data_IF_542681532862
#
_entry.id   IF_542681532862
#
_cell.length_a   1.000
_cell.length_b   1.000
_cell.length_c   1.000
_cell.angle_alpha   90.00
_cell.angle_beta   90.00
_cell.angle_gamma   90.00
#
_symmetry.space_group_name_H-M   'P 1'
#
loop_
_entity.id
_entity.type
_entity.pdbx_description
1 polymer ?
#
# COMPACT_ATOMS: atom_id res chain seq x y z
N UNK A 1 -4.20 -32.38 12.94
CA UNK A 1 -2.86 -31.65 12.38
C UNK A 1 -3.09 -30.53 11.71
N UNK A 2 -2.78 -29.43 12.36
CA UNK A 2 -2.68 -27.70 11.68
C UNK A 2 -2.14 -28.12 10.30
N UNK A 3 -2.58 -27.73 9.03
CA UNK A 3 -1.57 -27.39 7.84
C UNK A 3 -0.66 -25.93 8.19
N UNK A 4 0.73 -26.83 7.79
CA UNK A 4 1.41 -25.52 8.01
C UNK A 4 0.73 -24.51 6.69
N UNK A 5 1.22 -23.37 6.73
CA UNK A 5 0.94 -22.14 6.11
C UNK A 5 1.98 -22.36 5.11
N UNK A 6 1.67 -22.42 3.85
CA UNK A 6 2.26 -22.35 2.39
C UNK A 6 3.01 -20.94 2.63
N UNK A 7 4.53 -20.67 2.76
CA UNK A 7 4.85 -19.27 2.70
C UNK A 7 5.05 -19.54 1.07
N UNK A 8 4.51 -18.08 0.21
CA UNK A 8 4.97 -18.06 -0.72
C UNK A 8 5.75 -17.38 -0.87
N UNK A 9 6.67 -17.62 -1.81
CA UNK A 9 7.86 -16.46 -2.01
C UNK A 9 8.12 -14.67 -2.47
N UNK A 10 7.09 -15.29 -3.42
CA UNK A 10 6.87 -13.67 -4.44
C UNK A 10 6.15 -12.75 -3.94
N UNK A 11 5.14 -13.26 -2.38
CA UNK A 11 4.57 -12.29 -1.51
C UNK A 11 5.79 -11.36 -1.26
N UNK A 12 6.85 -11.98 -0.49
CA UNK A 12 8.04 -11.50 0.00
C UNK A 12 8.71 -10.20 -0.90
N UNK A 13 8.75 -10.66 -2.49
CA UNK A 13 9.33 -10.07 -3.32
C UNK A 13 8.28 -8.61 -3.79
N UNK A 14 6.72 -8.70 -3.70
CA UNK A 14 5.68 -7.92 -4.05
C UNK A 14 5.88 -7.02 -2.71
N UNK A 15 5.74 -7.32 -1.46
CA UNK A 15 5.92 -6.76 -0.27
C UNK A 15 7.00 -5.59 0.05
N UNK A 16 8.28 -5.66 -0.82
CA UNK A 16 9.39 -5.34 -0.79
C UNK A 16 9.03 -4.19 -1.98
N UNK A 17 8.71 -4.34 -2.95
CA UNK A 17 8.36 -3.45 -4.33
C UNK A 17 7.45 -2.59 -3.93
N UNK A 18 6.17 -3.23 -3.37
CA UNK A 18 5.37 -2.29 -2.33
C UNK A 18 5.58 -1.10 -1.73
N UNK A 19 6.50 -1.51 -0.36
CA UNK A 19 7.02 -0.86 0.49
C UNK A 19 8.17 0.45 -0.33
N UNK A 20 8.86 0.08 -0.90
CA UNK A 20 9.59 1.02 -2.19
C UNK A 20 8.49 1.84 -3.15
N UNK A 21 7.52 1.35 -3.81
CA UNK A 21 6.84 1.82 -4.14
C UNK A 21 6.22 3.31 -3.33
N UNK A 22 5.48 2.80 -1.93
CA UNK A 22 5.16 4.08 -1.95
C UNK A 22 6.20 5.19 -1.05
N UNK A 23 7.31 4.62 -0.94
CA UNK A 23 8.57 5.75 -0.48
C UNK A 23 8.45 6.56 -2.27
N UNK A 24 8.46 6.24 -3.17
CA UNK A 24 8.74 6.85 -4.75
C UNK A 24 7.44 7.57 -4.95
N UNK A 25 6.21 7.07 -4.57
CA UNK A 25 5.10 7.53 -4.85
C UNK A 25 4.88 9.26 -3.95
N UNK A 26 5.83 8.61 -2.45
CA UNK A 26 5.45 10.22 -1.36
C UNK A 26 7.21 10.96 -2.18
N UNK A 27 7.74 10.60 -2.69
CA UNK A 27 8.65 11.63 -2.92
C UNK A 27 8.17 12.67 -4.61
N UNK A 28 7.71 12.00 -5.58
CA UNK A 28 7.26 12.30 -6.42
C UNK A 28 6.02 13.05 -6.13
N UNK A 29 5.69 13.85 -5.37
CA UNK A 29 4.42 14.96 -5.08
C UNK A 29 3.65 15.77 -5.81
N UNK A 30 5.46 16.06 -6.83
CA UNK A 30 5.80 17.59 -7.20
C UNK A 30 4.15 17.24 -8.22
N UNK A 31 3.67 15.83 -8.62
CA UNK A 31 2.16 15.74 -9.49
C UNK A 31 1.35 16.29 -8.92
N UNK A 32 1.23 16.57 -8.22
CA UNK A 32 -0.23 17.38 -7.39
C UNK A 32 0.21 18.97 -7.14
N UNK A 33 1.10 19.33 -7.86
CA UNK A 33 1.38 20.95 -8.24
C UNK A 33 1.33 20.82 -9.70
N UNK A 34 0.45 21.20 -10.72
CA UNK A 34 0.61 21.25 -11.90
C UNK A 34 1.31 22.36 -12.57
N UNK A 35 2.37 22.14 -13.17
CA UNK A 35 3.64 22.76 -13.71
C UNK A 35 4.02 22.83 -15.23
N UNK A 36 3.26 21.37 -15.77
CA UNK A 36 3.30 21.03 -17.07
C UNK A 36 5.10 20.84 -17.80
N UNK A 37 5.54 20.81 -16.89
CA UNK A 37 7.65 20.68 -17.18
C UNK A 37 7.58 19.52 -16.93
N UNK A 38 8.92 19.37 -17.32
CA UNK A 38 9.60 18.07 -17.17
C UNK A 38 9.38 17.31 -16.61
N UNK A 39 10.03 17.90 -15.04
CA UNK A 39 9.61 17.14 -13.80
C UNK A 39 8.53 16.65 -13.13
N UNK A 40 7.03 17.66 -14.05
CA UNK A 40 5.61 16.92 -13.54
C UNK A 40 5.48 15.67 -14.31
N UNK A 41 6.18 15.96 -15.52
CA UNK A 41 5.79 14.39 -16.34
C UNK A 41 6.36 13.57 -16.07
N UNK A 42 7.60 13.64 -15.71
CA UNK A 42 8.33 12.77 -14.78
C UNK A 42 7.34 11.78 -13.51
N UNK A 43 7.20 12.82 -12.53
CA UNK A 43 6.54 12.49 -11.71
C UNK A 43 5.19 11.38 -11.89
N UNK A 44 4.53 12.38 -12.99
CA UNK A 44 2.57 11.37 -13.50
C UNK A 44 3.19 10.07 -14.43
N UNK A 45 4.45 9.92 -14.50
CA UNK A 45 4.75 8.56 -14.87
C UNK A 45 5.62 7.68 -13.98
N UNK A 46 6.38 7.69 -12.83
CA UNK A 46 6.82 7.62 -11.51
C UNK A 46 5.03 7.06 -10.75
N UNK A 47 4.30 8.29 -10.86
CA UNK A 47 3.27 7.70 -9.83
C UNK A 47 2.67 6.94 -10.78
N UNK A 48 2.09 6.85 -12.32
CA UNK A 48 1.64 5.30 -12.57
C UNK A 48 2.14 4.34 -12.53
N UNK A 49 3.35 4.53 -12.46
CA UNK A 49 4.39 3.24 -12.38
C UNK A 49 3.92 2.47 -11.07
N UNK A 50 4.03 3.23 -9.92
CA UNK A 50 4.34 2.52 -8.41
C UNK A 50 2.90 2.61 -8.14
N UNK A 51 1.43 3.39 -8.52
CA UNK A 51 0.59 3.11 -7.91
C UNK A 51 0.37 2.02 -7.19
N UNK A 52 0.20 0.73 -7.91
CA UNK A 52 0.07 -0.79 -7.45
C UNK A 52 0.45 -0.87 -6.20
N UNK A 53 1.57 -0.16 -5.17
CA UNK A 53 1.81 -0.13 -3.95
C UNK A 53 0.41 -0.67 -2.86
N UNK A 54 -0.14 -0.07 -2.48
CA UNK A 54 -1.63 0.12 -1.28
C UNK A 54 -1.95 -1.09 -2.26
N UNK A 55 -2.64 -1.52 -3.40
CA UNK A 55 -3.50 -2.36 -3.74
C UNK A 55 -3.29 -3.63 -3.64
N UNK A 56 -1.39 -3.95 -3.73
CA UNK A 56 -0.99 -5.06 -3.93
C UNK A 56 -0.89 -5.30 -2.26
N UNK A 57 -0.50 -4.18 -1.32
CA UNK A 57 -0.26 -4.92 0.20
C UNK A 57 -1.87 -5.15 0.69
N UNK A 58 -3.01 -4.65 0.37
CA UNK A 58 -4.47 -5.61 0.50
C UNK A 58 -4.40 -6.26 -0.25
N UNK A 59 -4.04 -6.91 -1.32
CA UNK A 59 -4.18 -8.51 -1.87
C UNK A 59 -3.28 -9.05 -1.29
N UNK A 60 -2.08 -9.31 -0.95
CA UNK A 60 -0.93 -9.90 0.05
C UNK A 60 -1.90 -10.11 1.12
N UNK A 61 -2.15 -9.19 1.85
CA UNK A 61 -3.16 -9.41 2.95
C UNK A 61 -4.10 -10.47 3.09
N UNK A 62 -4.96 -9.77 2.15
CA UNK A 62 -5.83 -10.81 1.83
C UNK A 62 -5.58 -12.23 1.49
N UNK A 63 -4.94 -12.73 0.91
CA UNK A 63 -4.48 -13.77 0.52
C UNK A 63 -3.75 -14.37 1.90
N UNK A 64 -2.75 -13.88 2.60
CA UNK A 64 -2.88 -14.32 4.01
C UNK A 64 -3.48 -14.38 5.35
N UNK A 65 -4.78 -13.66 5.19
CA UNK A 65 -5.36 -13.58 6.50
C UNK A 65 -6.41 -13.95 6.46
N UNK A 66 -7.63 -14.00 5.25
CA UNK A 66 -8.68 -14.36 5.05
C UNK A 66 -8.89 -15.99 5.90
N UNK A 67 -7.98 -16.78 4.90
CA UNK A 67 -8.32 -18.23 5.36
C UNK A 67 -7.84 -18.40 6.59
N UNK A 68 -7.63 -17.68 8.01
CA UNK A 68 -6.74 -17.74 8.97
C UNK A 68 -8.09 -19.03 9.83
N UNK A 69 -8.53 -18.87 9.46
CA UNK A 69 -9.75 -20.42 10.69
C UNK A 69 -9.21 -21.76 10.23
N UNK A 70 -8.72 -21.67 9.37
CA UNK A 70 -7.89 -23.23 9.03
C UNK A 70 -6.96 -23.39 9.72
N UNK A 71 -6.26 -22.56 10.31
CA UNK A 71 -4.81 -22.23 11.22
C UNK A 71 -5.29 -22.03 12.74
N UNK A 72 -6.24 -21.10 13.13
CA UNK A 72 -6.41 -20.71 14.82
C UNK A 72 -7.64 -20.40 15.00
N UNK A 73 -8.14 -19.96 15.91
CA UNK A 73 -9.13 -19.15 16.25
C UNK A 73 -9.58 -17.72 15.68
N UNK A 74 -10.55 -17.47 15.98
CA UNK A 74 -10.75 -15.72 15.76
C UNK A 74 -9.59 -14.72 17.22
N UNK A 75 -9.92 -15.43 18.34
CA UNK A 75 -9.66 -15.01 19.55
C UNK A 75 -7.82 -14.91 19.62
N UNK A 76 -7.44 -15.97 19.13
CA UNK A 76 -6.15 -15.71 18.22
C UNK A 76 -5.27 -15.31 17.38
N UNK A 77 -6.07 -15.01 16.32
CA UNK A 77 -6.30 -14.23 15.23
C UNK A 77 -6.14 -12.18 15.60
N UNK A 78 -7.21 -11.85 16.56
CA UNK A 78 -6.72 -10.49 16.86
C UNK A 78 -5.36 -10.58 17.95
N UNK A 79 -5.22 -11.12 19.08
CA UNK A 79 -4.02 -11.36 19.63
C UNK A 79 -2.88 -11.18 18.85
N UNK A 80 -2.39 -11.93 17.38
CA UNK A 80 -1.45 -11.65 16.72
C UNK A 80 -1.58 -10.49 15.74
N UNK A 81 -2.85 -9.93 15.11
CA UNK A 81 -2.94 -9.43 14.01
C UNK A 81 -2.98 -8.09 14.45
N UNK A 82 -4.61 -7.99 14.78
CA UNK A 82 -4.79 -6.74 15.00
C UNK A 82 -4.10 -5.94 16.44
N UNK A 83 -3.50 -6.46 17.27
CA UNK A 83 -2.61 -6.27 18.15
C UNK A 83 -1.59 -5.81 17.50
N UNK A 84 -0.88 -6.48 16.78
CA UNK A 84 0.77 -5.71 16.54
C UNK A 84 0.30 -5.19 15.48
N UNK A 85 -0.40 -4.22 14.58
CA UNK A 85 -0.44 -3.48 14.14
C UNK A 85 -1.20 -1.94 15.02
N UNK A 86 -2.46 -2.26 16.09
CA UNK A 86 -2.90 -1.12 16.27
C UNK A 86 -1.41 -0.56 17.72
N UNK A 87 -0.50 -1.27 17.89
CA UNK A 87 0.49 -1.41 18.42
C UNK A 87 1.31 -0.62 17.64
N UNK A 88 1.59 -0.74 16.45
CA UNK A 88 2.42 -0.41 15.98
C UNK A 88 1.87 0.95 15.91
N UNK A 89 0.56 1.41 15.45
CA UNK A 89 -0.08 2.52 14.82
C UNK A 89 -0.04 3.40 16.01
N UNK A 90 0.12 2.91 17.08
CA UNK A 90 -0.04 3.68 18.23
C UNK A 90 1.60 4.44 18.48
N UNK A 91 2.20 3.37 18.59
CA UNK A 91 3.72 3.69 18.72
C UNK A 91 4.45 4.52 17.64
N UNK A 92 3.92 4.77 16.86
CA UNK A 92 4.56 5.49 15.86
C UNK A 92 3.93 6.78 15.51
N UNK A 93 2.67 6.88 15.94
CA UNK A 93 2.46 8.12 16.08
C UNK A 93 2.43 8.63 17.25
N UNK A 94 2.19 8.15 18.48
CA UNK A 94 3.26 9.02 19.72
C UNK A 94 4.45 9.28 19.37
N UNK A 95 5.37 8.56 18.84
CA UNK A 95 6.99 9.04 18.06
C UNK A 95 6.75 10.60 16.84
N UNK A 96 6.19 10.31 16.65
CA UNK A 96 5.88 11.47 15.14
C UNK A 96 5.82 12.40 15.85
N UNK A 97 4.61 12.50 16.70
CA UNK A 97 3.61 13.60 17.56
C UNK A 97 4.60 14.08 18.59
N UNK A 98 5.59 13.46 19.62
CA UNK A 98 6.29 13.54 20.49
C UNK A 98 7.80 14.53 19.54
N UNK A 99 8.21 13.67 18.16
CA UNK A 99 9.21 14.56 16.98
C UNK A 99 9.09 16.44 16.59
N UNK A 100 7.23 16.14 16.79
CA UNK A 100 6.80 17.04 16.37
C UNK A 100 6.88 18.37 17.83
N UNK A 101 6.58 17.78 18.76
CA UNK A 101 6.76 18.94 19.85
C UNK A 101 8.35 19.03 20.06
N UNK A 102 9.40 18.33 19.91
CA UNK A 102 10.66 18.25 20.62
C UNK A 102 11.89 18.99 19.15
N UNK A 103 11.55 18.49 17.51
CA UNK A 103 12.39 18.75 16.64
C UNK A 103 11.49 19.16 15.79
N UNK A 104 10.48 20.25 15.50
CA UNK A 104 9.21 20.24 14.35
C UNK A 104 10.39 21.19 13.61
N UNK A 105 11.40 22.00 13.81
CA UNK A 105 12.24 22.76 12.74
C UNK A 105 13.00 21.68 11.87
N UNK A 106 13.82 20.83 12.34
CA UNK A 106 14.38 19.66 11.49
C UNK A 106 13.63 18.76 10.93
N UNK A 107 12.38 18.60 11.07
CA UNK A 107 11.39 18.17 10.23
C UNK A 107 10.35 18.80 9.52
N UNK A 108 10.86 19.89 9.36
CA UNK A 108 9.55 21.11 8.40
C UNK A 108 8.29 20.96 9.43
N UNK A 109 7.70 20.35 10.12
CA UNK A 109 6.78 20.10 10.90
C UNK A 109 6.17 21.50 12.13
N UNK A 110 4.89 22.07 11.88
CA UNK A 110 4.27 22.65 12.54
C UNK A 110 5.17 22.53 14.33
N UNK A 111 5.23 23.70 15.13
CA UNK A 111 5.62 23.11 16.57
C UNK A 111 4.24 22.93 17.46
N UNK A 112 4.70 22.28 18.05
CA UNK A 112 3.50 21.94 18.84
C UNK A 112 3.94 21.36 20.50
N UNK A 113 2.86 21.89 21.07
CA UNK A 113 3.21 21.92 22.77
C UNK A 113 2.41 20.27 23.73
N UNK A 114 3.96 19.13 23.76
CA UNK A 114 2.89 18.43 24.41
C UNK A 114 1.46 18.55 25.36
N UNK A 115 0.42 17.95 24.70
CA UNK A 115 -1.07 17.75 24.93
C UNK A 115 -1.33 16.22 24.89
N UNK A 116 -1.81 15.74 26.17
CA UNK A 116 -2.16 14.16 25.35
C UNK A 116 -4.03 14.06 25.14
N UNK A 117 -4.37 15.21 25.40
CA UNK A 117 -5.95 15.20 24.61
C UNK A 117 -5.86 15.38 23.24
N UNK A 118 -4.63 16.77 22.75
CA UNK A 118 -4.56 17.00 21.47
C UNK A 118 -3.83 15.27 20.77
N UNK A 119 -3.11 14.90 21.48
CA UNK A 119 -2.40 13.42 20.92
C UNK A 119 -3.57 12.86 20.41
N UNK A 120 -4.74 12.51 21.71
CA UNK A 120 -5.59 11.42 21.24
C UNK A 120 -6.38 12.06 19.92
N UNK A 121 -7.18 13.11 20.17
CA UNK A 121 -7.69 13.95 18.81
C UNK A 121 -7.12 13.66 17.49
N UNK A 122 -5.65 13.95 17.57
CA UNK A 122 -4.86 13.74 16.28
C UNK A 122 -4.57 12.48 15.52
N UNK A 123 -4.52 11.72 16.68
CA UNK A 123 -4.66 10.46 16.47
C UNK A 123 -5.75 9.59 15.46
N UNK A 124 -7.21 10.17 16.45
CA UNK A 124 -8.38 9.71 16.18
C UNK A 124 -8.81 10.29 14.95
N UNK A 125 -8.24 11.48 14.00
CA UNK A 125 -8.61 11.71 13.29
C UNK A 125 -8.02 11.46 12.36
N UNK A 126 -6.26 10.67 12.02
CA UNK A 126 -5.22 10.38 11.29
C UNK A 126 -4.36 11.84 11.00
N UNK A 127 -4.17 13.09 11.61
CA UNK A 127 -3.75 14.24 11.58
C UNK A 127 -2.43 14.18 12.14
N UNK A 128 -2.03 13.47 12.87
CA UNK A 128 -0.16 13.47 13.18
C UNK A 128 0.46 12.92 12.19
N UNK A 129 0.36 12.45 11.33
CA UNK A 129 0.68 11.64 9.67
C UNK A 129 -0.71 11.11 8.83
N UNK A 130 -0.32 11.86 7.66
CA UNK A 130 -1.88 11.62 6.72
C UNK A 130 -1.72 9.86 6.42
N UNK A 131 -0.37 9.73 5.99
CA UNK A 131 -0.63 8.29 5.02
C UNK A 131 -0.49 7.16 5.74
N UNK A 132 -0.72 7.17 6.71
CA UNK A 132 -1.20 6.52 8.45
C UNK A 132 -3.03 5.74 7.86
N UNK A 133 -3.59 6.52 7.07
CA UNK A 133 -4.88 6.13 6.75
C UNK A 133 -4.97 4.69 5.77
N UNK A 134 -3.86 4.14 5.76
CA UNK A 134 -3.57 2.44 5.09
C UNK A 134 -3.44 1.80 6.45
N UNK A 135 -3.16 2.13 7.54
CA UNK A 135 -2.99 1.54 8.47
C UNK A 135 -4.47 1.56 9.35
N UNK A 136 -4.82 2.12 9.00
CA UNK A 136 -6.30 2.44 10.03
C UNK A 136 -7.06 1.33 9.23
N UNK A 137 -6.98 1.48 7.53
CA UNK A 137 -7.85 0.63 6.82
C UNK A 137 -7.38 -0.35 6.79
N UNK A 138 -6.36 -1.14 7.23
CA UNK A 138 -5.77 -2.66 7.43
C UNK A 138 -6.10 -3.23 8.64
N UNK A 139 -6.10 -2.07 10.26
CA UNK A 139 -7.21 -2.27 11.25
C UNK A 139 -8.39 -2.48 10.68
N UNK A 140 -9.46 -1.74 10.18
CA UNK A 140 -10.40 -2.06 9.93
C UNK A 140 -10.68 -3.37 9.10
N UNK A 141 -10.39 -3.47 8.14
CA UNK A 141 -10.18 -5.02 7.37
C UNK A 141 -9.42 -6.42 8.25
N UNK A 142 -8.69 -6.13 9.54
CA UNK A 142 -8.55 -6.93 10.28
C UNK A 142 -9.79 -7.87 11.24
N UNK A 143 -10.61 -6.33 11.34
CA UNK A 143 -11.58 -6.28 12.30
C UNK A 143 -13.15 -6.93 11.94
N UNK A 144 -12.89 -6.74 9.95
CA UNK A 144 -14.31 -7.79 9.47
C UNK A 144 -13.65 -8.70 8.70
N UNK A 145 -12.33 -9.56 8.96
CA UNK A 145 -12.09 -10.25 8.62
C UNK A 145 -12.62 -11.74 8.85
N UNK A 146 -13.19 -11.96 10.42
CA UNK A 146 -13.94 -12.92 10.62
C UNK A 146 -15.29 -12.78 10.00
N UNK A 147 -16.18 -12.07 9.09
CA UNK A 147 -16.96 -12.01 8.43
C UNK A 147 -16.88 -12.53 7.35
N UNK A 148 -15.88 -11.79 6.52
CA UNK A 148 -15.45 -11.95 4.92
C UNK A 148 -15.26 -13.44 4.85
N UNK A 149 -13.91 -14.22 6.04
CA UNK A 149 -13.41 -15.35 6.29
C UNK A 149 -15.06 -16.51 5.98
N UNK A 150 -16.63 -16.09 6.79
CA UNK A 150 -17.54 -17.00 6.48
C UNK A 150 -18.27 -16.94 5.19
N UNK A 151 -17.95 -15.94 4.14
CA UNK A 151 -18.85 -16.51 3.02
C UNK A 151 -17.44 -16.91 1.82
N UNK A 152 -16.08 -16.44 2.46
CA UNK A 152 -14.79 -16.22 1.77
C UNK A 152 -14.54 -18.10 1.05
N UNK A 153 -15.40 -19.03 2.13
CA UNK A 153 -15.25 -20.65 2.08
C UNK A 153 -16.14 -21.12 0.54
N UNK A 154 -16.90 -20.18 0.38
CA UNK A 154 -17.87 -20.37 -1.25
C UNK A 154 -17.80 -19.92 -2.31
N UNK A 155 -16.78 -20.44 -2.84
CA UNK A 155 -16.31 -19.85 -4.50
C UNK A 155 -17.37 -19.30 -4.68
N UNK A 156 -18.91 -19.02 -5.00
CA UNK A 156 -19.45 -18.39 -5.88
C UNK A 156 -19.98 -17.30 -5.02
N UNK A 157 -19.84 -17.27 -3.76
CA UNK A 157 -20.48 -16.51 -3.04
C UNK A 157 -19.34 -15.08 -2.78
N UNK A 158 -18.24 -16.17 -2.63
CA UNK A 158 -16.47 -14.31 -3.22
C UNK A 158 -16.99 -14.37 -4.26
N UNK A 159 -17.27 -14.73 -5.28
CA UNK A 159 -16.75 -14.21 -6.82
C UNK A 159 -18.18 -13.31 -6.77
N UNK A 160 -18.93 -13.83 -6.52
CA UNK A 160 -20.09 -12.10 -6.21
C UNK A 160 -19.97 -11.01 -5.52
N UNK A 161 -19.12 -11.61 -3.98
CA UNK A 161 -18.98 -10.01 -3.52
C UNK A 161 -17.65 -9.69 -4.33
N UNK A 162 -16.78 -10.02 -5.12
CA UNK A 162 -15.85 -9.41 -5.88
C UNK A 162 -16.13 -8.76 -7.21
N UNK A 163 -17.56 -9.23 -7.83
CA UNK A 163 -18.13 -8.55 -8.74
C UNK A 163 -18.77 -7.56 -8.53
N UNK A 164 -19.59 -7.14 -7.11
CA UNK A 164 -20.18 -6.27 -6.78
C UNK A 164 -19.05 -5.13 -6.35
N UNK A 165 -18.11 -5.52 -5.74
CA UNK A 165 -16.66 -4.71 -5.31
C UNK A 165 -16.56 -3.40 -6.37
N UNK A 166 -15.93 -4.60 -7.72
CA UNK A 166 -15.27 -4.35 -8.84
C UNK A 166 -16.30 -3.37 -9.71
N UNK A 167 -17.66 -3.60 -9.66
CA UNK A 167 -18.47 -2.77 -10.23
C UNK A 167 -19.28 -1.49 -10.23
N UNK A 168 -18.88 -1.96 -8.30
CA UNK A 168 -19.13 -0.45 -7.48
C UNK A 168 -17.73 0.37 -7.38
N UNK A 169 -16.94 -0.01 -7.27
CA UNK A 169 -15.58 0.65 -7.02
C UNK A 169 -14.78 1.02 -8.40
N UNK A 170 -15.00 0.31 -9.63
CA UNK A 170 -13.92 0.52 -10.53
C UNK A 170 -14.88 0.60 -12.07
N UNK A 171 -16.20 -0.14 -12.20
CA UNK A 171 -16.79 -0.07 -13.26
C UNK A 171 -17.62 1.20 -13.79
N UNK A 172 -18.52 1.27 -12.51
CA UNK A 172 -19.37 2.46 -12.58
C UNK A 172 -18.30 3.82 -12.62
N UNK A 173 -17.72 4.01 -11.81
CA UNK A 173 -16.78 5.37 -11.54
C UNK A 173 -15.98 5.66 -13.16
N UNK A 174 -15.62 4.46 -13.66
CA UNK A 174 -15.01 4.60 -15.15
C UNK A 174 -16.20 4.87 -16.10
N UNK A 175 -17.36 4.19 -16.18
CA UNK A 175 -18.28 4.52 -17.21
C UNK A 175 -18.72 6.04 -17.15
N UNK A 176 -18.89 6.56 -15.55
CA UNK A 176 -19.48 8.07 -15.48
C UNK A 176 -18.29 9.12 -16.29
N UNK A 177 -17.24 8.50 -16.34
CA UNK A 177 -16.05 9.40 -16.62
C UNK A 177 -16.29 9.73 -18.02
N UNK A 178 -17.10 9.17 -18.84
CA UNK A 178 -17.22 8.90 -20.04
C UNK A 178 -18.70 9.54 -20.68
N UNK A 179 -19.45 9.48 -19.64
CA UNK A 179 -20.93 9.97 -19.29
C UNK A 179 -21.26 11.40 -19.16
N UNK A 180 -21.93 12.15 -20.70
CA UNK A 180 -22.18 13.43 -20.32
C UNK A 180 -22.64 14.07 -19.05
N UNK A 181 -23.46 13.24 -17.98
CA UNK A 181 -24.07 14.43 -17.54
C UNK A 181 -23.39 13.47 -15.89
N UNK A 182 -22.34 12.95 -15.89
CA UNK A 182 -21.53 11.66 -14.81
C UNK A 182 -22.06 11.63 -13.85
N UNK A 183 -23.65 11.31 -14.17
CA UNK A 183 -24.62 10.85 -12.61
C UNK A 183 -25.26 9.26 -12.88
N UNK A 184 -24.80 8.79 -14.43
CA UNK A 184 -25.28 7.50 -14.71
C UNK A 184 -24.45 6.05 -13.67
N UNK A 185 -25.71 5.58 -12.85
CA UNK A 185 -25.23 4.92 -12.15
C UNK A 185 -24.88 5.13 -10.45
N UNK A 186 -24.61 6.56 -10.21
CA UNK A 186 -24.83 7.23 -8.74
C UNK A 186 -25.26 6.17 -7.81
N UNK A 187 -26.49 5.98 -7.91
CA UNK A 187 -27.19 5.44 -6.88
C UNK A 187 -26.93 4.27 -6.37
N UNK A 188 -25.78 3.33 -7.35
CA UNK A 188 -25.79 1.87 -7.81
C UNK A 188 -24.59 1.62 -6.93
N UNK A 189 -23.92 2.29 -5.88
CA UNK A 189 -23.04 2.16 -5.48
C UNK A 189 -23.37 1.32 -3.88
N UNK A 190 -22.57 0.00 -3.91
CA UNK A 190 -22.48 -0.48 -2.73
C UNK A 190 -21.92 -0.31 -1.46
N UNK A 191 -23.14 0.18 -0.47
CA UNK A 191 -22.63 1.30 0.73
C UNK A 191 -21.70 -0.02 1.44
N UNK A 192 -20.59 0.63 1.95
CA UNK A 192 -19.25 -0.08 2.87
C UNK A 192 -18.53 -1.24 2.07
N UNK A 193 -18.84 -1.23 0.94
CA UNK A 193 -17.54 -2.34 0.01
C UNK A 193 -16.64 -1.39 -0.70
N UNK A 194 -15.95 -0.72 0.29
CA UNK A 194 -14.82 -0.27 -0.41
C UNK A 194 -13.63 -0.94 -1.24
N UNK A 195 -12.76 -0.08 -1.39
CA UNK A 195 -11.65 -0.95 -2.54
C UNK A 195 -10.56 -1.16 -1.69
N UNK A 196 -10.54 -0.86 -0.90
CA UNK A 196 -9.31 -1.62 0.07
C UNK A 196 -9.89 -3.24 0.67
N UNK A 197 -11.23 -3.72 0.56
CA UNK A 197 -12.34 -4.70 0.43
C UNK A 197 -11.94 -5.14 -0.90
N UNK A 198 -12.52 -4.87 -1.68
CA UNK A 198 -12.40 -5.22 -3.56
C UNK A 198 -10.57 -6.28 -3.65
N UNK A 199 -9.79 -5.39 -3.35
CA UNK A 199 -8.12 -5.56 -3.22
C UNK A 199 -7.83 -7.03 -2.38
N UNK A 200 -8.44 -6.85 -1.12
CA UNK A 200 -8.67 -7.97 -0.08
C UNK A 200 -8.96 -9.34 -0.28
N UNK A 201 -10.22 -9.13 -1.11
CA UNK A 201 -11.42 -10.17 -1.65
C UNK A 201 -10.49 -11.11 -2.69
N UNK A 202 -9.66 -10.19 -3.70
CA UNK A 202 -9.46 -10.67 -5.16
C UNK A 202 -7.92 -10.99 -4.60
N UNK A 203 -7.09 -10.94 -3.77
CA UNK A 203 -5.97 -11.46 -3.35
C UNK A 203 -6.25 -12.82 -2.55
N UNK A 204 -7.40 -12.89 -1.62
CA UNK A 204 -7.25 -13.88 -1.86
C UNK A 204 -7.82 -15.66 -2.44
N UNK A 205 -8.91 -14.97 -3.60
CA UNK A 205 -9.43 -15.73 -4.41
C UNK A 205 -8.15 -15.88 -5.44
N UNK A 206 -7.55 -15.34 -5.41
CA UNK A 206 -6.58 -15.49 -6.80
C UNK A 206 -5.18 -16.61 -6.16
N UNK A 207 -4.72 -16.55 -4.54
CA UNK A 207 -4.33 -17.75 -3.84
C UNK A 207 -5.07 -19.22 -3.95
N UNK A 208 -5.81 -19.06 -3.38
CA UNK A 208 -7.06 -19.86 -3.06
C UNK A 208 -7.55 -20.69 -4.21
N UNK A 209 -7.82 -20.03 -5.29
CA UNK A 209 -8.91 -20.57 -6.56
C UNK A 209 -7.86 -20.72 -7.98
N UNK A 210 -6.58 -20.36 -7.92
CA UNK A 210 -5.85 -20.31 -8.98
C UNK A 210 -6.66 -20.88 -10.27
N UNK A 211 -7.33 -19.42 -10.31
CA UNK A 211 -7.95 -19.35 -11.67
C UNK A 211 -7.12 -20.03 -13.35
N UNK A 212 -5.77 -19.83 -12.81
CA UNK A 212 -5.18 -19.90 -14.45
C UNK A 212 -4.26 -20.87 -14.18
N UNK A 213 -4.37 -21.60 -12.98
CA UNK A 213 -3.65 -23.22 -12.75
C UNK A 213 -2.84 -23.78 -14.03
N UNK A 214 -1.66 -24.21 -14.47
CA UNK A 214 -2.02 -24.67 -15.64
C UNK A 214 -1.67 -24.17 -16.85
N UNK A 215 -1.83 -22.75 -16.80
CA UNK A 215 -2.11 -21.72 -17.74
C UNK A 215 -0.66 -20.54 -17.50
N UNK A 216 -0.59 -20.41 -16.23
CA UNK A 216 0.34 -19.48 -15.99
C UNK A 216 1.58 -19.03 -16.64
N UNK A 217 2.20 -19.44 -17.37
CA UNK A 217 3.71 -19.61 -18.26
C UNK A 217 3.36 -18.78 -19.08
N UNK A 218 1.94 -19.27 -20.01
CA UNK A 218 1.50 -18.92 -21.26
C UNK A 218 0.87 -17.55 -20.94
N UNK A 219 0.28 -17.10 -20.07
CA UNK A 219 0.01 -15.69 -19.72
C UNK A 219 1.22 -14.86 -19.54
N UNK A 220 2.06 -15.07 -19.00
CA UNK A 220 3.27 -14.20 -18.40
C UNK A 220 3.22 -12.81 -19.49
N UNK A 221 3.48 -13.27 -21.05
CA UNK A 221 3.61 -12.20 -21.96
C UNK A 221 2.04 -11.34 -22.11
N UNK A 222 0.89 -11.72 -22.00
CA UNK A 222 -0.18 -11.20 -21.99
C UNK A 222 -0.09 -10.11 -20.59
N UNK A 223 0.23 -10.52 -19.66
CA UNK A 223 0.29 -9.98 -18.25
C UNK A 223 0.94 -8.78 -18.45
N UNK A 224 2.12 -9.09 -19.18
CA UNK A 224 3.23 -7.91 -19.15
C UNK A 224 2.48 -6.79 -19.96
N UNK A 225 2.06 -7.33 -21.38
CA UNK A 225 1.55 -6.16 -22.28
C UNK A 225 0.14 -5.70 -21.61
N UNK A 226 -0.62 -5.62 -20.52
CA UNK A 226 -1.53 -5.30 -19.97
C UNK A 226 -1.44 -4.59 -18.83
N UNK A 227 -0.07 -5.08 -18.52
CA UNK A 227 0.80 -4.15 -17.08
C UNK A 227 1.37 -2.56 -18.05
N UNK A 228 1.92 -2.77 -19.07
CA UNK A 228 2.78 -2.00 -19.88
C UNK A 228 1.59 -0.89 -20.41
N UNK A 229 0.36 -1.47 -21.01
CA UNK A 229 -0.77 -0.82 -21.44
C UNK A 229 -1.23 -0.29 -20.49
N UNK A 230 -1.22 -0.37 -19.70
CA UNK A 230 -2.26 0.29 -17.71
C UNK A 230 -1.20 1.53 -17.89
N UNK A 231 0.14 1.48 -17.15
CA UNK A 231 1.08 2.47 -17.45
C UNK A 231 1.02 2.88 -18.01
N UNK A 232 0.87 2.97 -19.31
CA UNK A 232 1.09 3.97 -20.32
C UNK A 232 -0.50 4.98 -20.48
N UNK A 233 -1.59 4.03 -20.64
CA UNK A 233 -2.93 4.31 -20.37
C UNK A 233 -2.94 5.28 -19.44
N UNK A 234 -2.65 5.05 -17.95
CA UNK A 234 -2.93 5.91 -16.89
C UNK A 234 -2.48 7.12 -16.65
N UNK A 235 -0.53 7.29 -17.51
CA UNK A 235 0.05 8.61 -17.60
C UNK A 235 -0.44 9.36 -18.57
N UNK A 236 -0.85 8.86 -19.30
CA UNK A 236 -1.20 9.84 -20.96
C UNK A 236 -2.84 10.45 -20.31
N UNK A 237 -3.71 9.73 -19.69
CA UNK A 237 -4.73 10.39 -19.51
C UNK A 237 -4.71 11.15 -18.20
N UNK A 238 -3.86 10.86 -17.16
CA UNK A 238 -3.78 12.13 -16.06
C UNK A 238 -2.88 13.57 -16.99
N UNK A 239 -2.35 13.39 -17.81
CA UNK A 239 -1.65 14.46 -18.80
C UNK A 239 -2.39 14.76 -19.41
N UNK A 240 -2.87 14.63 -20.20
CA UNK A 240 -4.44 15.16 -20.95
C UNK A 240 -5.63 15.32 -20.31
N UNK A 241 -5.98 15.37 -18.92
CA UNK A 241 -7.06 15.68 -17.99
C UNK A 241 -6.43 17.26 -17.47
N UNK A 242 -4.48 17.20 -16.94
CA UNK A 242 -4.68 17.96 -16.29
C UNK A 242 -3.56 18.97 -16.73
N UNK A 243 -3.36 18.50 -18.52
CA UNK A 243 -2.39 19.87 -18.83
C UNK A 243 -3.19 21.45 -19.27
N UNK A 244 -4.59 21.05 -19.44
CA UNK A 244 -5.17 22.15 -19.57
C UNK A 244 -5.09 22.84 -18.08
N UNK A 245 -5.28 22.78 -17.07
CA UNK A 245 -5.14 23.82 -16.41
C UNK A 245 -3.77 23.83 -15.63
N UNK A 246 -2.72 24.05 -16.49
CA UNK A 246 -1.22 24.22 -16.18
C UNK A 246 -1.11 25.65 -15.34
N UNK A 247 -1.80 26.18 -15.24
CA UNK A 247 -1.26 27.71 -14.68
C UNK A 247 -1.69 28.13 -13.98
N UNK A 248 -2.81 28.02 -13.21
CA UNK A 248 -3.57 29.40 -12.29
C UNK A 248 -3.44 29.01 -11.03
N UNK A 249 -3.33 27.98 -10.21
CA UNK A 249 -3.59 27.88 -8.85
C UNK A 249 -2.09 27.41 -8.04
N UNK A 250 -1.16 26.70 -8.51
CA UNK A 250 -0.62 25.41 -7.86
C UNK A 250 -1.29 24.43 -6.52
N UNK A 251 -2.77 24.82 -6.45
CA UNK A 251 -3.16 24.28 -5.53
C UNK A 251 -3.57 22.52 -5.74
N UNK A 252 -3.50 22.06 -4.81
CA UNK A 252 -3.89 20.55 -4.68
C UNK A 252 -5.01 20.25 -5.20
N UNK A 253 -6.12 20.90 -5.52
CA UNK A 253 -7.67 20.69 -5.40
C UNK A 253 -7.86 20.68 -6.82
N UNK A 254 -6.88 21.01 -7.85
CA UNK A 254 -6.81 21.35 -9.61
C UNK A 254 -6.54 19.86 -9.87
N UNK A 255 -5.69 18.84 -9.24
CA UNK A 255 -5.24 17.73 -9.96
C UNK A 255 -6.49 16.53 -9.73
N UNK A 256 -6.89 16.21 -10.76
CA UNK A 256 -7.53 15.42 -11.56
C UNK A 256 -6.99 13.81 -10.86
N UNK A 257 -6.93 13.28 -10.22
CA UNK A 257 -5.88 11.89 -10.56
C UNK A 257 -7.30 10.28 -10.56
N UNK A 258 -8.41 10.68 -11.23
CA UNK A 258 -8.76 9.68 -11.66
C UNK A 258 -8.14 8.36 -12.00
N UNK A 259 -7.55 8.61 -12.73
CA UNK A 259 -6.68 7.56 -13.51
C UNK A 259 -5.97 6.69 -12.94
N UNK A 260 -4.98 7.76 -12.06
CA UNK A 260 -4.33 7.49 -10.87
C UNK A 260 -5.10 6.77 -9.46
N UNK A 261 -6.05 6.84 -9.24
CA UNK A 261 -6.37 6.41 -8.36
C UNK A 261 -7.00 4.66 -8.04
N UNK A 262 -6.53 4.55 -7.03
CA UNK A 262 -5.96 3.00 -6.46
C UNK A 262 -7.64 2.43 -6.20
N UNK A 263 -8.80 3.00 -6.61
CA UNK A 263 -10.02 2.97 -6.21
C UNK A 263 -10.68 2.64 -7.61
N UNK A 264 -10.11 2.91 -8.74
CA UNK A 264 -10.36 3.01 -10.02
C UNK A 264 -9.75 2.21 -11.15
N UNK A 265 -10.57 1.42 -12.36
CA UNK A 265 -10.36 0.44 -13.00
C UNK A 265 -8.88 0.39 -13.77
N UNK A 266 -8.40 1.59 -13.94
CA UNK A 266 -7.00 1.15 -14.79
C UNK A 266 -5.94 0.54 -13.47
N UNK A 267 -5.59 1.33 -12.25
CA UNK A 267 -5.08 1.29 -11.23
C UNK A 267 -5.63 -0.58 -10.92
N UNK A 268 -6.86 -1.02 -10.98
CA UNK A 268 -7.05 -2.58 -10.72
C UNK A 268 -6.35 -3.09 -11.46
N UNK A 269 -6.96 -3.05 -12.46
CA UNK A 269 -5.91 -4.10 -13.94
C UNK A 269 -4.50 -3.87 -14.50
N UNK A 270 -4.18 -2.99 -13.75
CA UNK A 270 -2.66 -2.94 -13.84
C UNK A 270 -1.93 -4.47 -12.47
N UNK A 271 -2.94 -3.44 -10.94
CA UNK A 271 -2.29 -4.13 -9.60
C UNK A 271 -2.81 -5.65 -9.48
N UNK A 272 -3.87 -6.25 -10.39
CA UNK A 272 -4.20 -7.47 -10.49
C UNK A 272 -3.48 -8.08 -11.48
N UNK A 273 -3.15 -8.04 -12.49
CA UNK A 273 -2.16 -8.23 -13.44
C UNK A 273 -0.44 -8.42 -12.83
N UNK A 274 0.07 -7.03 -12.21
CA UNK A 274 1.28 -7.52 -12.06
C UNK A 274 0.76 -8.36 -10.57
N UNK A 275 0.22 -8.92 -9.85
CA UNK A 275 -0.08 -10.07 -8.43
C UNK A 275 0.11 -11.36 -9.37
N UNK A 276 -0.45 -11.53 -10.46
CA UNK A 276 -0.99 -12.64 -11.18
C UNK A 276 0.11 -12.96 -11.72
N UNK A 277 1.03 -11.99 -11.93
CA UNK A 277 2.52 -12.15 -12.71
C UNK A 277 3.86 -12.42 -12.18
N UNK A 278 3.73 -11.85 -11.08
CA UNK A 278 4.51 -12.62 -9.49
C UNK A 278 4.46 -14.11 -8.90
N UNK A 279 2.74 -14.34 -9.30
CA UNK A 279 2.02 -15.69 -8.79
C UNK A 279 2.63 -16.45 -9.84
N UNK A 280 3.02 -16.35 -10.86
CA UNK A 280 3.72 -16.99 -12.03
C UNK A 280 4.82 -17.56 -12.02
N UNK A 281 5.54 -16.42 -11.12
CA UNK A 281 7.10 -16.85 -11.09
C UNK A 281 7.60 -17.05 -9.87
N UNK A 282 6.05 -17.87 -8.90
CA UNK A 282 6.55 -18.53 -7.86
C UNK A 282 7.89 -19.44 -8.24
N UNK A 283 7.69 -20.48 -9.27
CA UNK A 283 8.50 -21.64 -9.33
C UNK A 283 10.03 -21.23 -9.63
N UNK A 284 10.73 -20.27 -9.97
CA UNK A 284 11.60 -19.45 -10.05
C UNK A 284 12.32 -19.17 -9.01
N UNK A 285 11.01 -18.29 -7.78
CA UNK A 285 11.84 -17.95 -6.54
C UNK A 285 11.84 -19.19 -5.74
N UNK A 286 11.51 -20.14 -5.63
CA UNK A 286 11.49 -21.28 -4.88
C UNK A 286 13.00 -21.96 -5.36
N UNK A 287 13.69 -22.09 -6.57
CA UNK A 287 14.42 -22.55 -6.85
C UNK A 287 15.31 -21.93 -6.11
N UNK A 288 15.64 -20.77 -5.99
CA UNK A 288 16.36 -20.15 -5.43
C UNK A 288 16.74 -20.47 -4.14
N UNK A 289 17.56 -21.19 -3.70
CA UNK A 289 17.80 -21.64 -2.09
C UNK A 289 18.81 -21.45 -0.85
N UNK A 290 19.13 -20.08 -2.02
CA UNK A 290 20.13 -19.47 -0.55
C UNK A 290 20.87 -18.27 -0.42
N UNK A 291 20.51 -17.25 -0.92
CA UNK A 291 20.84 -16.25 -0.65
C UNK A 291 19.99 -14.75 -1.08
N UNK A 292 19.93 -14.73 -2.66
CA UNK A 292 18.96 -13.59 -2.32
C UNK A 292 17.62 -13.38 -2.26
N UNK A 293 16.63 -14.66 -2.07
CA UNK A 293 15.69 -14.79 -1.22
C UNK A 293 15.67 -14.69 0.33
N UNK A 294 16.56 -14.83 0.52
CA UNK A 294 16.71 -14.80 2.58
C UNK A 294 16.89 -13.48 2.77
N UNK A 295 17.67 -12.55 1.94
CA UNK A 295 17.70 -11.14 1.97
C UNK A 295 16.21 -10.67 1.92
N UNK A 296 15.22 -10.69 0.80
CA UNK A 296 14.67 -10.39 0.34
C UNK A 296 13.02 -10.45 1.35
N UNK A 297 13.42 -12.23 2.09
CA UNK A 297 12.07 -12.20 3.37
C UNK A 297 12.56 -11.54 4.73
N UNK A 298 13.95 -10.78 4.61
CA UNK A 298 14.35 -10.32 5.81
C UNK A 298 13.55 -8.93 5.36
N UNK A 299 13.82 -8.56 4.28
CA UNK A 299 13.98 -6.98 4.07
C UNK A 299 12.09 -6.80 3.79
N UNK A 300 11.44 -7.91 3.35
CA UNK A 300 10.03 -8.27 3.56
C UNK A 300 9.38 -7.94 4.82
N UNK A 301 10.23 -8.39 6.11
CA UNK A 301 9.89 -8.61 7.58
C UNK A 301 10.09 -6.87 8.11
N UNK A 302 10.60 -6.25 7.61
CA UNK A 302 10.79 -4.67 7.38
C UNK A 302 9.53 -3.93 6.42
N UNK A 303 9.16 -3.77 5.74
CA UNK A 303 7.88 -3.23 5.14
C UNK A 303 7.00 -2.58 5.93
N UNK A 304 6.71 -3.16 7.09
CA UNK A 304 5.92 -2.53 8.01
C UNK A 304 6.34 -1.35 8.98
N UNK A 305 7.58 -1.86 9.09
CA UNK A 305 8.49 -0.37 10.40
C UNK A 305 8.31 0.61 9.02
N UNK A 306 9.41 -0.06 8.34
CA UNK A 306 9.72 1.59 6.71
C UNK A 306 8.73 1.52 6.21
N UNK A 307 7.30 1.63 6.08
CA UNK A 307 5.90 2.14 5.94
C UNK A 307 6.04 3.29 6.75
N UNK A 308 6.13 2.93 8.41
CA UNK A 308 5.80 4.12 9.44
C UNK A 308 6.27 5.05 9.29
N UNK A 309 7.48 5.19 9.41
CA UNK A 309 9.57 6.18 9.02
C UNK A 309 9.78 6.90 7.82
N UNK A 310 9.01 6.47 7.43
CA UNK A 310 9.72 6.31 5.70
C UNK A 310 9.37 8.10 5.33
N UNK A 311 8.47 8.82 5.89
CA UNK A 311 7.76 10.55 5.93
C UNK A 311 8.60 11.11 6.59
N UNK A 312 8.73 10.50 7.61
CA UNK A 312 9.99 11.51 8.54
C UNK A 312 11.20 11.58 7.84
N UNK A 313 11.73 10.74 7.10
CA UNK A 313 12.77 10.90 6.13
C UNK A 313 12.94 12.06 5.23
N UNK A 314 11.26 11.86 4.57
CA UNK A 314 11.24 12.82 3.90
C UNK A 314 11.28 14.01 4.02
N UNK A 315 10.43 13.90 4.92
CA UNK A 315 10.13 15.95 5.77
C UNK A 315 11.40 16.20 6.01
N UNK A 316 12.54 15.61 6.88
CA UNK A 316 13.51 15.70 7.02
C UNK A 316 14.29 16.36 6.03
N UNK A 317 14.12 15.40 4.83
CA UNK A 317 14.82 15.91 3.65
C UNK A 317 14.30 17.01 2.84
N UNK A 318 13.75 17.16 3.04
CA UNK A 318 12.76 18.48 2.29
C UNK A 318 13.28 19.82 2.88
N UNK A 319 13.62 19.77 4.19
CA UNK A 319 14.32 20.72 4.95
C UNK A 319 15.58 21.45 4.50
N UNK A 320 16.46 20.15 4.35
CA UNK A 320 17.68 20.13 3.85
C UNK A 320 18.17 20.44 2.41
N UNK A 321 17.29 19.47 1.44
CA UNK A 321 17.69 19.71 0.12
C UNK A 321 17.14 20.07 -1.09
N UNK A 322 17.11 20.79 -1.54
CA UNK A 322 16.44 21.81 -2.87
C UNK A 322 15.76 20.58 -3.71
N UNK A 323 14.89 20.48 -4.38
CA UNK A 323 14.06 19.84 -5.16
C UNK A 323 14.74 19.86 -6.57
N UNK A 324 14.57 18.73 -7.26
CA UNK A 324 14.94 18.60 -8.09
C UNK A 324 15.03 17.57 -9.15
N UNK A 325 14.90 17.67 -10.63
CA UNK A 325 14.13 15.90 -11.57
C UNK A 325 14.98 14.85 -10.68
N UNK A 326 15.99 14.73 -11.06
CA UNK A 326 17.20 13.97 -10.25
C UNK A 326 17.00 13.37 -9.06
N UNK A 327 17.31 14.28 -8.44
CA UNK A 327 16.68 14.33 -6.62
C UNK A 327 15.24 13.46 -6.68
N UNK A 328 13.74 13.95 -6.43
CA UNK A 328 13.10 13.69 -6.71
C UNK A 328 12.96 12.40 -7.14
N UNK A 329 12.77 12.21 -8.39
CA UNK A 329 12.37 11.08 -9.37
C UNK A 329 13.92 9.69 -9.23
N UNK A 330 15.15 10.08 -8.58
CA UNK A 330 15.77 9.48 -8.62
C UNK A 330 16.42 8.62 -7.75
N UNK A 331 17.42 9.99 -6.79
CA UNK A 331 18.03 9.50 -5.62
C UNK A 331 17.52 9.70 -4.50
N UNK A 332 16.91 10.39 -4.20
CA UNK A 332 15.61 10.76 -3.02
C UNK A 332 14.76 9.17 -2.91
N UNK A 333 14.02 8.67 -3.78
CA UNK A 333 13.46 7.18 -3.00
C UNK A 333 14.33 5.82 -2.49
N UNK A 334 15.34 6.40 -3.17
CA UNK A 334 16.77 5.56 -2.57
C UNK A 334 17.54 5.54 -1.49
N UNK A 335 17.81 7.03 -1.33
CA UNK A 335 18.12 7.38 0.08
C UNK A 335 17.11 7.05 1.36
N UNK A 336 16.01 7.65 1.03
CA UNK A 336 14.99 7.60 2.27
C UNK A 336 14.65 5.91 2.42
N UNK A 337 14.13 5.20 1.55
CA UNK A 337 14.27 3.56 1.22
C UNK A 337 15.39 3.00 2.70
N UNK A 338 16.72 3.79 1.82
CA UNK A 338 17.62 2.89 2.72
C UNK A 338 17.62 3.65 4.20
N UNK A 339 17.36 4.51 4.46
CA UNK A 339 17.44 5.26 5.61
C UNK A 339 16.09 4.49 6.85
N UNK A 340 14.99 4.60 5.84
CA UNK A 340 13.95 3.67 6.67
C UNK A 340 14.18 2.15 6.79
N UNK A 341 14.85 1.75 5.94
CA UNK A 341 15.23 0.28 6.42
C UNK A 341 16.48 0.42 7.08
N UNK A 342 17.33 1.29 7.79
CA UNK A 342 18.24 1.23 8.47
C UNK A 342 17.80 1.68 10.09
N UNK A 343 16.21 2.35 10.48
CA UNK A 343 15.76 2.47 11.30
C UNK A 343 15.26 1.57 11.69
N UNK A 344 14.52 0.33 10.77
CA UNK A 344 13.80 0.01 11.18
C UNK A 344 14.72 -1.70 11.54
N UNK A 345 15.64 -1.67 11.27
CA UNK A 345 16.97 -2.81 11.62
C UNK A 345 17.36 -2.07 13.10
N UNK A 346 18.24 -1.03 13.34
CA UNK A 346 18.23 -0.32 14.47
C UNK A 346 16.82 -0.93 15.48
N UNK A 347 15.94 -0.27 15.57
CA UNK A 347 14.39 -0.80 16.02
C UNK A 347 14.21 -2.27 16.44
N UNK A 348 14.45 -3.45 15.21
CA UNK A 348 14.10 -4.85 15.98
C UNK A 348 15.65 -4.84 16.52
N UNK A 349 17.05 -4.94 16.47
CA UNK A 349 17.85 -5.39 17.38
C UNK A 349 17.59 -4.27 18.94
N UNK A 350 17.03 -3.28 18.86
CA UNK A 350 16.68 -3.18 20.24
C UNK A 350 15.85 -3.41 20.76
N UNK A 351 14.42 -3.75 20.12
CA UNK A 351 13.64 -4.76 20.82
C UNK A 351 13.82 -6.30 21.06
N UNK A 352 14.91 -6.81 20.16
CA UNK A 352 15.54 -8.37 20.62
C UNK A 352 16.31 -7.73 21.92
N UNK A 353 17.51 -7.03 22.07
CA UNK A 353 17.72 -6.52 23.34
C UNK A 353 17.21 -6.40 24.74
N UNK A 354 16.16 -5.88 24.22
CA UNK A 354 15.04 -5.51 25.57
C UNK A 354 14.37 -7.01 25.84
N UNK A 355 14.17 -7.63 25.06
CA UNK A 355 13.24 -9.14 25.07
C UNK A 355 14.17 -9.57 25.66
N UNK A 356 15.65 -9.84 25.57
CA UNK A 356 17.14 -11.04 26.43
C UNK A 356 16.75 -10.21 27.24
N UNK A 357 16.96 -8.98 27.80
CA UNK A 357 17.36 -8.76 29.43
C UNK A 357 15.70 -8.86 30.32
N UNK A 358 15.12 -8.81 29.39
CA UNK A 358 13.50 -9.12 30.44
C UNK A 358 13.46 -10.52 31.06
N UNK A 359 13.77 -11.42 29.78
CA UNK A 359 13.60 -12.76 30.34
C UNK A 359 14.99 -13.58 31.03
N UNK A 360 15.89 -13.09 31.07
CA UNK A 360 17.09 -12.79 32.07
C UNK A 360 16.52 -12.19 33.60
N UNK A 361 16.04 -11.42 33.38
CA UNK A 361 15.35 -10.99 35.07
C UNK A 361 14.39 -11.78 35.62
N UNK A 362 13.61 -12.06 34.50
CA UNK A 362 12.10 -13.35 35.06
C UNK A 362 12.42 -14.70 35.58
N UNK A 363 13.87 -14.76 35.26
CA UNK A 363 13.94 -16.05 35.90
C UNK A 363 15.24 -15.66 37.46
#
# INVERSE_FOLDING_TARGET
MAKEAIHFRYMDVLNVLSCFAVVVLHCTTVVYVNQGNVQWLVSVALQSLFMFAVPVFFMISGANLIGYRSRYSTKVFFQKRLKRVLMTLVGFSFFIYALSCLVPVQLGLSQRSFSFFEFIELFLTNQICDVYWFMYSILILYLITPLLACFASNKRLLEYAIALCVISNAVIPFVNRFASNHVLFSVLVVPYLTGAIMYYLIGYYIVTYSPFDGRSEKMRPVLLIVMICSVVFMSLMTIKTNMPHTVLSGAFSDYDNFYNNYLHLPVLVYSVSLFMLFRSLEPLFQHDRHSFMTVISKLASFSFDVYAVHMMFIWALDVYVPHSILWDAAIRPFVVFALSLSFAFVLESFKRICRKEWFEKSR
#
